data_IF_529632436061
#
_entry.id   IF_529632436061
#
_cell.length_a   1.000
_cell.length_b   1.000
_cell.length_c   1.000
_cell.angle_alpha   90.00
_cell.angle_beta   90.00
_cell.angle_gamma   90.00
#
_symmetry.space_group_name_H-M   'P 1'
#
loop_
_entity.id
_entity.type
_entity.pdbx_description
1 polymer ?
#
# COMPACT_ATOMS: atom_id res chain seq x y z
N UNK A 1 7.36 8.92 -13.76
CA UNK A 1 6.74 8.72 -12.77
C UNK A 1 5.53 8.15 -12.99
N UNK A 2 5.22 6.84 -11.86
CA UNK A 2 3.42 6.28 -12.63
C UNK A 2 2.92 6.13 -11.08
N UNK A 3 1.38 5.79 -11.17
CA UNK A 3 0.89 6.12 -9.87
C UNK A 3 -0.73 5.10 -10.45
N UNK A 4 -1.50 5.55 -9.36
CA UNK A 4 -2.79 5.10 -9.92
C UNK A 4 -3.41 5.40 -10.71
N UNK A 5 -3.49 6.97 -10.84
CA UNK A 5 -4.32 8.25 -11.83
C UNK A 5 -3.03 8.98 -12.36
N UNK A 6 -2.02 9.25 -12.33
CA UNK A 6 -0.94 10.01 -12.89
C UNK A 6 -1.49 11.54 -12.31
N UNK A 7 -1.52 11.59 -11.68
CA UNK A 7 -1.60 12.61 -10.22
C UNK A 7 -0.48 13.06 -9.18
N UNK A 8 -0.38 13.94 -8.75
CA UNK A 8 0.73 13.98 -7.36
C UNK A 8 -0.15 14.15 -6.47
N UNK A 9 0.45 14.19 -5.17
CA UNK A 9 -0.21 14.28 -4.18
C UNK A 9 -0.87 15.44 -3.82
N UNK A 10 -0.87 16.68 -4.73
CA UNK A 10 -1.52 18.06 -4.87
C UNK A 10 -2.56 18.02 -5.79
N UNK A 11 -2.78 16.24 -6.41
CA UNK A 11 -4.18 16.16 -7.50
C UNK A 11 -3.55 17.44 -8.67
N UNK A 12 -2.15 17.46 -8.75
CA UNK A 12 -1.61 18.32 -10.51
C UNK A 12 -1.09 16.93 -11.12
N UNK A 13 -1.31 17.01 -12.55
CA UNK A 13 -0.53 15.89 -13.39
C UNK A 13 0.99 15.77 -13.37
N UNK A 14 1.13 14.74 -12.69
CA UNK A 14 2.21 13.93 -12.74
C UNK A 14 2.36 12.51 -13.18
N UNK A 15 3.26 12.58 -14.03
CA UNK A 15 3.73 11.10 -14.67
C UNK A 15 2.04 10.45 -15.53
N UNK A 16 1.89 9.37 -15.25
CA UNK A 16 1.26 8.36 -16.11
C UNK A 16 -0.10 7.20 -14.63
N UNK A 17 -1.20 7.00 -15.30
CA UNK A 17 -1.91 5.65 -14.56
C UNK A 17 -1.20 4.74 -14.85
N UNK A 18 -1.35 3.11 -13.83
CA UNK A 18 -1.11 2.15 -14.22
C UNK A 18 -1.62 1.71 -14.88
N UNK A 19 -1.15 0.59 -15.94
CA UNK A 19 -2.18 -0.41 -16.60
C UNK A 19 -2.40 -1.21 -15.89
N UNK A 20 -3.10 -2.43 -16.15
CA UNK A 20 -3.12 -3.64 -15.22
C UNK A 20 -1.70 -4.47 -15.47
N UNK A 21 -1.29 -4.29 -16.73
CA UNK A 21 0.29 -4.67 -16.60
C UNK A 21 1.32 -4.23 -15.85
N UNK A 22 1.49 -2.97 -15.89
CA UNK A 22 2.40 -2.03 -14.84
C UNK A 22 1.83 -2.11 -13.00
N UNK A 23 0.47 -3.20 -13.19
CA UNK A 23 -0.04 -3.39 -11.66
C UNK A 23 0.66 -4.75 -11.21
N UNK A 24 0.08 -5.66 -12.02
CA UNK A 24 0.96 -7.21 -12.27
C UNK A 24 2.62 -7.26 -12.12
N UNK A 25 3.59 -6.20 -13.11
CA UNK A 25 4.43 -6.12 -13.36
C UNK A 25 5.13 -5.88 -11.68
N UNK A 26 4.19 -4.94 -11.05
CA UNK A 26 5.06 -4.55 -9.68
C UNK A 26 4.50 -5.13 -8.48
N UNK A 27 3.32 -5.97 -8.96
CA UNK A 27 3.13 -7.41 -7.79
C UNK A 27 4.24 -8.45 -7.93
N UNK A 28 4.84 -8.67 -9.25
CA UNK A 28 5.82 -9.58 -9.24
C UNK A 28 6.89 -9.48 -8.58
N UNK A 29 7.35 -7.87 -8.73
CA UNK A 29 8.56 -7.57 -8.37
C UNK A 29 8.77 -7.42 -7.14
N UNK A 30 7.31 -7.33 -6.29
CA UNK A 30 7.41 -7.16 -4.83
C UNK A 30 7.55 -8.10 -3.95
N UNK A 31 7.46 -9.56 -4.95
CA UNK A 31 7.00 -10.63 -4.17
C UNK A 31 8.63 -11.66 -4.44
N UNK A 32 9.08 -10.89 -5.77
CA UNK A 32 10.61 -11.87 -5.92
C UNK A 32 11.43 -10.78 -4.88
N UNK A 33 11.03 -9.33 -4.61
CA UNK A 33 11.86 -8.31 -3.88
C UNK A 33 11.75 -9.37 -2.14
N UNK A 34 10.80 -9.98 -1.99
CA UNK A 34 10.61 -10.16 -0.53
C UNK A 34 11.39 -11.73 -0.25
N UNK A 35 11.10 -12.57 -1.29
CA UNK A 35 11.61 -14.03 -1.32
C UNK A 35 13.17 -13.74 -1.42
N UNK A 36 13.84 -12.62 -2.18
CA UNK A 36 14.91 -12.36 -2.25
C UNK A 36 15.63 -12.13 -0.93
N UNK A 37 14.69 -11.67 -0.04
CA UNK A 37 15.20 -10.82 0.86
C UNK A 37 15.55 -12.26 2.12
N UNK A 38 14.53 -12.93 1.96
CA UNK A 38 14.60 -14.37 2.87
C UNK A 38 15.82 -15.39 2.77
N UNK A 39 15.52 -15.56 1.15
CA UNK A 39 17.25 -15.99 1.05
C UNK A 39 18.11 -15.58 0.69
N UNK A 40 18.26 -14.01 0.77
CA UNK A 40 19.68 -13.65 1.87
C UNK A 40 19.87 -13.39 3.08
N UNK A 41 19.07 -14.07 4.17
CA UNK A 41 18.98 -14.36 5.27
C UNK A 41 18.14 -13.06 6.36
N UNK A 42 17.44 -11.93 5.88
CA UNK A 42 17.02 -11.57 6.20
C UNK A 42 15.63 -11.58 7.50
N UNK A 43 15.44 -11.98 8.73
CA UNK A 43 14.25 -11.98 9.63
C UNK A 43 12.47 -11.65 8.96
N UNK A 44 13.23 -10.67 7.63
CA UNK A 44 11.68 -10.09 7.82
C UNK A 44 11.39 -9.09 6.90
N UNK A 45 10.19 -8.59 5.87
CA UNK A 45 9.90 -7.45 5.60
C UNK A 45 8.95 -6.55 5.67
N UNK A 46 9.30 -5.25 5.50
CA UNK A 46 8.46 -3.80 5.40
C UNK A 46 7.90 -3.97 4.74
N UNK A 47 7.12 -3.47 4.26
CA UNK A 47 6.34 -3.47 2.66
C UNK A 47 5.68 -1.42 3.27
N UNK A 48 6.23 -0.86 2.25
CA UNK A 48 6.27 1.21 2.53
C UNK A 48 4.68 1.15 2.11
N UNK A 49 3.95 1.12 2.77
CA UNK A 49 2.19 1.76 2.55
C UNK A 49 2.12 3.13 2.88
N UNK A 50 3.25 4.14 3.64
CA UNK A 50 2.93 5.17 3.33
C UNK A 50 3.69 6.25 2.97
N UNK A 51 3.34 7.72 3.69
CA UNK A 51 4.12 8.73 3.38
C UNK A 51 4.02 9.39 2.09
N UNK A 52 2.89 8.85 0.98
CA UNK A 52 2.28 8.98 -0.09
C UNK A 52 3.26 8.69 -1.33
N UNK A 53 4.21 7.41 -1.39
CA UNK A 53 4.44 6.20 -2.41
C UNK A 53 3.78 5.23 -2.69
N UNK A 54 3.90 4.98 -3.73
CA UNK A 54 3.04 4.11 -4.55
C UNK A 54 1.60 3.41 -3.70
N UNK A 55 2.18 2.56 -2.50
CA UNK A 55 0.73 1.56 -2.11
C UNK A 55 0.13 2.50 -1.46
N UNK A 56 0.44 3.47 -0.76
CA UNK A 56 -0.40 4.91 -0.48
C UNK A 56 -0.90 5.79 -0.70
N UNK A 57 -0.89 5.85 -2.46
CA UNK A 57 -0.98 6.98 -3.34
C UNK A 57 -2.58 6.03 -3.62
N UNK A 58 -2.49 4.59 -3.97
CA UNK A 58 -3.77 3.37 -4.18
C UNK A 58 -4.72 3.93 -2.60
N UNK A 59 -3.76 3.84 -1.74
CA UNK A 59 -4.72 3.81 -0.34
C UNK A 59 -5.53 4.88 -0.79
N UNK A 60 -4.84 6.64 -1.07
CA UNK A 60 -5.78 7.47 -0.29
C UNK A 60 -6.63 8.19 -1.71
N UNK A 61 -7.66 8.18 -1.71
CA UNK A 61 -8.76 9.02 -2.53
C UNK A 61 -8.08 9.88 -3.35
N UNK A 62 -7.07 11.05 -2.29
CA UNK A 62 -6.35 12.38 -3.10
C UNK A 62 -5.53 11.89 -4.18
N UNK A 63 -5.15 10.78 -4.36
CA UNK A 63 -4.30 10.60 -5.41
C UNK A 63 -4.96 9.05 -6.63
N UNK A 64 -5.68 8.56 -5.93
CA UNK A 64 -6.26 7.22 -6.45
C UNK A 64 -7.50 7.65 -6.62
N UNK A 65 -8.00 8.31 -8.41
CA UNK A 65 -9.13 8.55 -8.84
C UNK A 65 -9.65 8.00 -10.00
N UNK A 66 -9.04 6.59 -9.52
CA UNK A 66 -9.85 5.14 -10.53
C UNK A 66 -11.15 4.91 -10.40
N UNK A 67 -11.31 4.52 -11.33
CA UNK A 67 -13.00 3.90 -11.40
C UNK A 67 -12.76 2.27 -11.93
N UNK A 68 -11.90 1.82 -11.76
CA UNK A 68 -11.98 0.13 -11.67
C UNK A 68 -12.07 -0.20 -10.49
N UNK A 69 -11.40 -1.93 -10.55
CA UNK A 69 -11.64 -2.30 -9.47
C UNK A 69 -10.79 -2.42 -7.71
N UNK A 70 -9.56 -1.37 -8.21
CA UNK A 70 -8.68 -0.73 -7.93
C UNK A 70 -8.66 0.72 -6.98
N UNK A 71 -10.03 1.08 -7.00
CA UNK A 71 -10.39 2.73 -7.15
C UNK A 71 -11.72 2.74 -6.77
N UNK A 72 -12.24 3.95 -6.67
CA UNK A 72 -13.54 4.46 -5.89
C UNK A 72 -13.49 4.25 -4.15
N UNK A 73 -14.27 3.01 -3.65
CA UNK A 73 -14.38 3.11 -2.22
C UNK A 73 -13.31 3.31 -1.19
N UNK A 74 -13.42 2.54 -0.07
CA UNK A 74 -12.35 2.62 0.56
C UNK A 74 -11.92 1.33 0.66
N UNK A 75 -12.11 -0.13 0.49
CA UNK A 75 -12.18 -1.59 0.25
C UNK A 75 -11.23 -1.56 -0.75
N UNK A 76 -12.34 -0.87 -2.26
CA UNK A 76 -11.52 -1.19 -3.81
C UNK A 76 -10.18 -0.55 -3.42
N UNK A 77 -9.36 0.54 -2.57
CA UNK A 77 -8.41 1.25 -2.60
C UNK A 77 -7.71 0.67 -2.23
N UNK A 78 -8.00 -0.51 -1.24
CA UNK A 78 -6.93 -1.44 -0.59
C UNK A 78 -6.41 -2.50 -1.76
N UNK A 79 -7.18 -2.98 -2.56
CA UNK A 79 -6.90 -4.21 -3.14
C UNK A 79 -5.61 -4.02 -4.18
N UNK A 80 -4.98 -3.47 -4.16
CA UNK A 80 -3.25 -3.68 -5.07
C UNK A 80 -2.31 -3.83 -3.59
N UNK A 81 -2.84 -2.90 -2.78
CA UNK A 81 -2.06 -3.67 -1.38
C UNK A 81 -2.20 -4.83 -0.99
N UNK A 82 -3.41 -5.47 -0.59
CA UNK A 82 -3.92 -6.71 -0.47
C UNK A 82 -2.59 -7.67 -1.30
N UNK A 83 -2.74 -7.10 -2.77
CA UNK A 83 -2.34 -8.57 -4.02
C UNK A 83 -1.04 -8.13 -3.55
N UNK A 84 -0.20 -7.22 -3.22
CA UNK A 84 1.01 -7.13 -2.95
C UNK A 84 1.55 -8.19 -1.83
N UNK A 85 0.80 -7.82 -0.95
CA UNK A 85 0.58 -8.53 0.76
C UNK A 85 0.87 -10.06 0.46
N UNK A 86 -0.70 -10.90 -0.57
CA UNK A 86 -0.72 -11.77 -0.47
C UNK A 86 0.18 -12.63 -1.81
N UNK A 87 0.76 -11.74 -2.76
CA UNK A 87 2.08 -11.97 -3.80
C UNK A 87 3.29 -12.30 -2.75
N UNK A 88 3.95 -10.91 -2.31
CA UNK A 88 4.79 -11.32 -0.75
C UNK A 88 5.06 -12.93 -0.08
N UNK A 89 3.60 -12.85 0.31
CA UNK A 89 3.23 -13.94 1.65
C UNK A 89 2.84 -15.79 0.72
N UNK A 90 2.70 -15.58 -0.50
CA UNK A 90 3.14 -16.64 -1.29
C UNK A 90 4.67 -16.78 -1.96
N UNK A 91 5.40 -16.53 -1.93
CA UNK A 91 7.05 -16.20 -2.05
C UNK A 91 7.69 -16.27 -0.88
N UNK A 92 7.15 -16.79 0.42
CA UNK A 92 8.16 -16.51 1.38
C UNK A 92 7.80 -17.78 2.24
N UNK A 93 8.23 -18.17 3.44
CA UNK A 93 7.62 -19.32 4.33
C UNK A 93 6.53 -18.53 4.85
N UNK A 94 6.33 -19.65 5.90
CA UNK A 94 4.74 -18.69 6.93
C UNK A 94 5.15 -18.02 7.95
N UNK A 95 6.23 -18.84 8.73
CA UNK A 95 7.06 -17.63 9.83
C UNK A 95 7.80 -16.63 9.16
N UNK A 96 8.15 -16.38 7.64
CA UNK A 96 8.59 -15.21 7.82
C UNK A 96 7.90 -13.85 7.83
N UNK A 97 7.71 -13.01 8.65
CA UNK A 97 7.09 -11.78 9.32
C UNK A 97 7.19 -10.59 8.00
N UNK A 98 5.68 -10.09 7.52
CA UNK A 98 5.58 -9.49 6.55
C UNK A 98 4.78 -7.68 7.71
N UNK A 99 5.91 -7.24 7.47
CA UNK A 99 5.07 -5.50 8.43
C UNK A 99 4.49 -5.07 7.07
N UNK A 100 3.92 -4.20 7.61
CA UNK A 100 3.15 -3.08 6.48
C UNK A 100 3.25 -1.79 7.62
N UNK A 101 3.55 -0.88 6.67
CA UNK A 101 3.58 0.52 7.35
C UNK A 101 2.72 1.50 6.96
N UNK A 102 2.21 2.17 7.40
CA UNK A 102 0.68 2.70 6.65
C UNK A 102 1.14 4.21 7.61
N UNK A 103 0.30 5.47 6.88
CA UNK A 103 0.63 6.67 7.52
C UNK A 103 -0.99 7.41 7.15
N UNK A 104 -1.93 7.30 8.43
CA UNK A 104 -2.92 8.54 8.48
C UNK A 104 -2.26 9.95 7.95
N UNK A 105 -1.29 10.26 7.54
CA UNK A 105 -1.18 11.39 7.06
C UNK A 105 -0.13 11.43 5.68
N UNK A 106 -0.08 12.59 5.02
CA UNK A 106 1.12 12.31 3.78
C UNK A 106 2.10 14.14 3.93
N UNK A 107 3.07 13.61 3.51
CA UNK A 107 4.22 14.74 3.46
C UNK A 107 3.62 16.15 3.50
N UNK A 108 3.24 16.43 1.83
CA UNK A 108 2.14 17.72 1.77
C UNK A 108 1.00 17.68 1.72
N UNK A 109 0.43 17.18 1.74
CA UNK A 109 -0.84 16.94 2.36
C UNK A 109 -1.52 16.49 3.63
N UNK A 110 -1.69 18.36 5.03
CA UNK A 110 -1.13 17.81 5.93
C UNK A 110 -2.95 17.61 6.21
N UNK A 111 -4.16 17.52 5.67
CA UNK A 111 -5.21 17.28 5.83
C UNK A 111 -5.69 15.91 5.90
N UNK A 112 -4.41 15.32 5.14
CA UNK A 112 -4.97 14.10 4.37
C UNK A 112 -5.37 13.00 5.19
N UNK A 113 -6.10 12.13 5.29
CA UNK A 113 -6.57 11.13 6.80
C UNK A 113 -6.94 9.69 5.68
N UNK A 114 -6.68 8.60 5.93
CA UNK A 114 -6.96 7.43 5.19
C UNK A 114 -7.96 7.19 5.63
N UNK A 115 -8.20 7.00 6.73
CA UNK A 115 -9.23 6.54 7.78
C UNK A 115 -10.09 7.63 8.49
N UNK A 116 -11.73 8.20 8.27
CA UNK A 116 -11.53 9.24 9.45
C UNK A 116 -12.16 8.86 11.24
N UNK A 117 -13.00 7.36 10.85
CA UNK A 117 -13.41 6.98 12.05
C UNK A 117 -12.56 5.33 12.30
N UNK A 118 -12.94 4.77 13.51
CA UNK A 118 -12.11 3.62 14.16
C UNK A 118 -12.90 2.29 12.87
N UNK A 119 -14.10 2.63 12.43
CA UNK A 119 -14.41 1.29 11.48
C UNK A 119 -14.20 1.76 10.19
N UNK A 120 -13.55 2.85 9.26
CA UNK A 120 -13.24 2.82 8.86
C UNK A 120 -11.08 2.36 8.50
N UNK A 121 -11.09 2.69 9.86
CA UNK A 121 -9.29 2.19 9.70
C UNK A 121 -9.49 0.80 9.58
N UNK A 122 -10.65 0.25 10.57
CA UNK A 122 -10.84 -1.94 10.49
C UNK A 122 -11.19 -2.05 9.06
N UNK A 123 -11.96 -1.70 8.14
CA UNK A 123 -12.45 -1.83 6.93
C UNK A 123 -11.07 -1.46 5.96
N UNK A 124 -10.32 -0.59 6.29
CA UNK A 124 -9.17 -0.16 5.17
C UNK A 124 -8.08 -1.68 5.91
N UNK A 125 -7.95 -1.81 7.14
CA UNK A 125 -6.67 -2.84 7.54
C UNK A 125 -7.14 -4.29 7.32
N UNK A 126 -8.68 -4.45 7.27
CA UNK A 126 -8.77 -5.49 7.32
C UNK A 126 -8.36 -6.62 5.62
N UNK A 127 -8.65 -6.44 4.82
CA UNK A 127 -8.01 -6.91 3.35
C UNK A 127 -6.19 -7.29 3.86
N UNK A 128 -5.50 -5.77 4.48
CA UNK A 128 -4.28 -6.58 4.64
C UNK A 128 -4.01 -7.53 5.60
N UNK A 129 -5.00 -7.45 7.06
CA UNK A 129 -4.76 -8.64 7.84
C UNK A 129 -4.75 -9.94 6.75
N UNK A 130 -6.38 -9.95 6.46
CA UNK A 130 -6.75 -11.13 5.67
C UNK A 130 -5.73 -11.61 4.44
N UNK A 131 -5.05 -10.64 3.54
CA UNK A 131 -3.86 -11.05 2.71
C UNK A 131 -2.51 -11.35 3.32
N UNK A 132 -2.38 -11.30 4.50
CA UNK A 132 -1.22 -12.00 5.61
C UNK A 132 -0.01 -10.56 6.19
N UNK A 133 -0.46 -9.56 5.78
CA UNK A 133 0.29 -9.05 7.11
C UNK A 133 0.13 -9.29 8.58
N UNK A 134 1.25 -8.93 9.36
CA UNK A 134 1.27 -10.05 10.73
C UNK A 134 1.46 -8.49 11.56
N UNK A 135 1.94 -7.39 11.44
CA UNK A 135 2.37 -6.64 12.04
C UNK A 135 1.77 -4.98 11.16
N UNK A 136 1.44 -4.03 11.56
CA UNK A 136 1.30 -2.84 11.40
C UNK A 136 1.71 -1.78 12.01
N UNK A 137 2.91 -1.06 11.32
CA UNK A 137 3.66 -0.16 11.58
C UNK A 137 3.31 1.48 11.22
N UNK A 138 2.23 1.93 12.59
CA UNK A 138 1.51 3.30 12.65
C UNK A 138 2.52 4.22 12.63
N UNK A 139 2.88 4.84 11.25
CA UNK A 139 3.00 5.83 11.35
C UNK A 139 2.93 7.33 11.41
N UNK A 140 3.36 7.97 12.79
CA UNK A 140 2.73 9.29 12.99
C UNK A 140 3.84 10.45 12.94
N UNK A 141 3.15 11.42 12.27
CA UNK A 141 4.11 12.91 11.80
C UNK A 141 4.96 13.68 13.40
N UNK A 142 3.81 13.29 14.03
CA UNK A 142 3.72 14.09 15.21
C UNK A 142 4.07 13.19 16.82
N UNK A 143 5.10 12.96 17.46
CA UNK A 143 4.99 12.49 19.00
C UNK A 143 4.43 13.13 19.78
N UNK A 144 3.72 12.74 20.78
CA UNK A 144 3.29 13.37 22.00
C UNK A 144 4.06 12.95 23.06
#
# INVERSE_FOLDING_TARGET
PVGPSGVSLTGEPKGRAMTQKDLDDVIGAFAEAAAAAERLGFDGVELHGAHGYLIDQFLWAGSNRRTDAYGGDLVARTRFAAEIVAACRAAVSDSFPLFFRMSQWKMNAYEAKLARTPAELDALLTPLAEAGVDVFHASTRRYW
#
